data_IF_582207581603
#
_entry.id   IF_582207581603
#
_cell.length_a   1.000
_cell.length_b   1.000
_cell.length_c   1.000
_cell.angle_alpha   90.00
_cell.angle_beta   90.00
_cell.angle_gamma   90.00
#
_symmetry.space_group_name_H-M   'P 1'
#
loop_
_entity.id
_entity.type
_entity.pdbx_description
1 polymer ?
#
# COMPACT_ATOMS: atom_id res chain seq x y z
N UNK A 1 28.65 -53.92 -12.21
CA UNK A 1 27.46 -53.79 -12.27
C UNK A 1 27.55 -52.20 -11.82
N UNK A 2 27.29 -51.74 -13.12
CA UNK A 2 27.48 -50.25 -13.74
C UNK A 2 25.78 -50.02 -12.87
N UNK A 3 26.63 -48.26 -12.23
CA UNK A 3 25.35 -47.78 -12.27
C UNK A 3 25.31 -46.11 -13.32
N UNK A 4 25.18 -45.99 -13.44
CA UNK A 4 25.02 -44.81 -14.67
C UNK A 4 24.33 -43.84 -14.67
N UNK A 5 24.61 -42.66 -15.20
CA UNK A 5 23.90 -41.47 -15.85
C UNK A 5 23.50 -40.01 -15.00
N UNK A 6 24.30 -39.31 -14.74
CA UNK A 6 24.37 -37.93 -14.52
C UNK A 6 23.02 -37.41 -15.45
N UNK A 7 22.10 -37.29 -14.91
CA UNK A 7 20.70 -36.33 -15.65
C UNK A 7 21.31 -34.76 -15.10
N UNK A 8 21.38 -34.29 -16.72
CA UNK A 8 21.97 -32.88 -16.52
C UNK A 8 20.02 -32.21 -16.62
N UNK A 9 20.27 -31.48 -15.40
CA UNK A 9 19.08 -31.16 -15.56
C UNK A 9 19.85 -29.50 -16.72
N UNK A 10 19.13 -29.13 -17.35
CA UNK A 10 19.22 -27.55 -18.46
C UNK A 10 19.11 -26.94 -17.48
N UNK A 11 19.93 -25.78 -17.02
CA UNK A 11 19.93 -24.55 -16.68
C UNK A 11 19.33 -23.40 -17.99
N UNK A 12 17.61 -23.59 -17.80
CA UNK A 12 16.87 -22.61 -18.08
C UNK A 12 17.24 -21.30 -17.47
N UNK A 13 18.46 -20.34 -17.52
CA UNK A 13 18.69 -19.16 -17.03
C UNK A 13 17.20 -18.41 -17.94
N UNK A 14 16.54 -18.05 -17.13
CA UNK A 14 15.42 -17.21 -17.35
C UNK A 14 16.02 -15.66 -17.02
N UNK A 15 15.70 -15.15 -18.64
CA UNK A 15 16.55 -14.05 -18.61
C UNK A 15 15.97 -13.09 -17.74
N UNK A 16 16.79 -12.23 -16.82
CA UNK A 16 16.26 -11.33 -16.19
C UNK A 16 16.11 -10.00 -17.20
N UNK A 17 14.89 -9.46 -16.79
CA UNK A 17 14.05 -8.57 -17.43
C UNK A 17 14.30 -7.22 -17.21
N UNK A 18 14.97 -6.73 -18.39
CA UNK A 18 15.61 -5.07 -18.31
C UNK A 18 15.07 -4.39 -17.22
N UNK A 19 15.83 -4.11 -16.32
CA UNK A 19 15.72 -3.20 -15.27
C UNK A 19 15.14 -1.91 -16.07
N UNK A 20 14.44 -1.35 -17.06
CA UNK A 20 14.17 -0.10 -17.40
C UNK A 20 12.99 0.23 -16.44
N UNK A 21 13.19 1.31 -15.57
CA UNK A 21 12.32 2.06 -14.43
C UNK A 21 10.97 1.55 -15.22
N UNK A 22 10.22 1.63 -14.87
CA UNK A 22 8.75 1.21 -15.23
C UNK A 22 8.12 2.68 -15.50
N UNK A 23 7.80 3.33 -16.47
CA UNK A 23 7.16 4.57 -16.70
C UNK A 23 6.14 4.27 -15.90
N UNK A 24 5.77 4.60 -14.85
CA UNK A 24 4.31 4.81 -14.27
C UNK A 24 3.20 5.24 -15.01
N UNK A 25 2.48 4.59 -15.70
CA UNK A 25 0.98 4.76 -16.72
C UNK A 25 0.19 4.93 -15.76
N UNK A 26 -0.03 6.33 -15.27
CA UNK A 26 -1.41 6.61 -14.29
C UNK A 26 -1.97 5.73 -13.47
N UNK A 27 -2.75 6.32 -12.34
CA UNK A 27 -3.10 6.05 -11.11
C UNK A 27 -4.23 4.92 -12.09
N UNK A 28 -4.45 3.69 -11.40
CA UNK A 28 -5.85 2.97 -11.93
C UNK A 28 -6.71 3.91 -12.12
N UNK A 29 -7.71 3.92 -13.31
CA UNK A 29 -8.33 4.61 -13.41
C UNK A 29 -9.61 4.54 -12.37
N UNK A 30 -9.59 5.37 -11.54
CA UNK A 30 -11.00 5.37 -10.49
C UNK A 30 -11.89 5.29 -11.40
N UNK A 31 -12.93 3.70 -11.30
CA UNK A 31 -14.21 4.56 -11.77
C UNK A 31 -15.03 4.93 -11.05
N UNK A 32 -15.18 5.96 -11.29
CA UNK A 32 -15.70 7.21 -10.28
C UNK A 32 -17.32 6.79 -10.41
N UNK A 33 -17.61 5.57 -9.02
CA UNK A 33 -19.00 5.44 -8.69
C UNK A 33 -19.67 6.86 -8.63
N UNK A 34 -20.46 7.54 -10.09
CA UNK A 34 -21.45 8.15 -9.64
C UNK A 34 -22.32 8.46 -8.72
N UNK A 35 -21.99 9.18 -7.53
CA UNK A 35 -23.51 9.16 -6.21
C UNK A 35 -23.77 9.91 -6.74
N UNK A 36 -25.15 9.62 -7.50
CA UNK A 36 -26.66 10.20 -7.75
C UNK A 36 -26.87 10.86 -6.22
N UNK A 37 -26.73 12.17 -6.21
CA UNK A 37 -27.54 12.68 -5.16
C UNK A 37 -26.95 13.25 -3.75
N UNK A 38 -25.61 14.46 -3.78
CA UNK A 38 -25.58 14.84 -2.28
C UNK A 38 -24.65 16.11 -2.29
N UNK A 39 -25.21 17.22 -2.88
CA UNK A 39 -24.65 18.35 -3.12
C UNK A 39 -24.83 18.91 -1.75
N UNK A 40 -24.96 18.68 -1.00
CA UNK A 40 -25.26 19.09 0.87
C UNK A 40 -23.87 18.29 1.83
N UNK A 41 -23.60 17.12 1.57
CA UNK A 41 -22.35 16.57 2.40
C UNK A 41 -21.11 17.17 1.84
N UNK A 42 -21.06 17.86 0.96
CA UNK A 42 -19.65 17.88 0.08
C UNK A 42 -18.35 19.17 1.07
N UNK A 43 -19.34 19.62 2.25
CA UNK A 43 -18.17 20.67 2.93
C UNK A 43 -17.51 19.49 4.04
N UNK A 44 -17.81 18.24 4.49
CA UNK A 44 -17.49 17.92 5.76
C UNK A 44 -16.97 16.79 5.66
N UNK A 45 -17.22 15.97 4.11
CA UNK A 45 -16.08 14.81 3.48
C UNK A 45 -14.64 14.93 4.06
N UNK A 46 -14.52 12.99 4.95
CA UNK A 46 -13.39 13.42 5.09
C UNK A 46 -12.46 12.80 3.69
N UNK A 47 -11.29 13.17 4.24
CA UNK A 47 -10.02 12.88 3.24
C UNK A 47 -8.97 12.23 3.57
N UNK A 48 -8.05 11.56 2.86
CA UNK A 48 -6.55 10.98 2.99
C UNK A 48 -5.72 12.11 3.94
N UNK A 49 -5.92 13.32 3.20
CA UNK A 49 -5.36 14.50 4.38
C UNK A 49 -5.51 14.57 5.92
N UNK A 50 -6.52 14.21 6.37
CA UNK A 50 -7.43 14.53 7.89
C UNK A 50 -6.50 13.59 8.70
N UNK A 51 -5.77 12.57 7.81
CA UNK A 51 -4.79 11.16 8.72
C UNK A 51 -3.73 10.87 8.07
N UNK A 52 -2.98 11.80 7.23
CA UNK A 52 -1.61 11.87 6.86
C UNK A 52 -0.55 11.98 7.60
N UNK A 53 -0.72 12.40 8.74
CA UNK A 53 0.27 12.56 10.16
C UNK A 53 0.67 10.94 10.15
N UNK A 54 -0.62 10.26 10.83
CA UNK A 54 -0.62 8.81 10.97
C UNK A 54 0.02 8.06 10.27
N UNK A 55 -0.10 8.34 8.57
CA UNK A 55 0.23 7.44 7.30
C UNK A 55 1.77 7.54 7.19
N UNK A 56 2.27 8.92 7.14
CA UNK A 56 3.58 9.25 7.15
C UNK A 56 4.63 8.43 7.83
N UNK A 57 3.60 8.29 9.67
CA UNK A 57 4.55 7.78 10.47
C UNK A 57 4.35 6.03 10.31
N UNK A 58 4.07 5.40 9.18
CA UNK A 58 3.91 4.21 8.86
C UNK A 58 5.08 3.98 7.96
N UNK A 59 5.39 4.84 6.79
CA UNK A 59 5.81 5.27 5.73
C UNK A 59 7.35 4.20 5.97
N UNK A 60 7.58 3.39 5.22
CA UNK A 60 8.56 2.81 4.90
C UNK A 60 8.99 2.59 4.32
N UNK A 61 10.47 3.27 3.13
CA UNK A 61 10.83 3.00 1.90
C UNK A 61 12.36 2.04 1.79
N UNK A 62 12.06 1.51 0.73
CA UNK A 62 13.19 0.84 0.12
C UNK A 62 13.63 0.98 -0.60
N UNK A 63 15.09 1.31 -1.51
CA UNK A 63 15.28 0.48 -2.94
C UNK A 63 15.58 -0.32 -3.67
N UNK A 64 14.92 -0.08 -4.74
CA UNK A 64 14.37 -1.27 -6.10
C UNK A 64 15.81 -2.36 -5.74
N UNK A 65 16.97 -1.65 -5.96
CA UNK A 65 18.54 -2.53 -6.20
C UNK A 65 18.72 -3.24 -4.76
N UNK A 66 18.11 -3.40 -3.43
CA UNK A 66 17.87 -2.85 -1.98
C UNK A 66 17.76 -5.12 -2.06
N UNK A 67 18.70 -5.60 -0.92
CA UNK A 67 18.69 -7.24 -1.15
C UNK A 67 17.08 -7.47 -0.40
N UNK A 68 17.22 -8.62 -0.98
CA UNK A 68 16.41 -9.50 -0.10
C UNK A 68 15.97 -9.71 1.88
N UNK A 69 17.20 -9.60 1.84
CA UNK A 69 17.60 -10.20 3.78
C UNK A 69 17.56 -8.59 4.09
N UNK A 70 17.33 -7.38 3.55
CA UNK A 70 17.49 -6.02 4.08
C UNK A 70 15.99 -5.51 4.18
N UNK A 71 15.25 -5.97 3.39
CA UNK A 71 13.78 -5.75 2.92
C UNK A 71 12.86 -6.66 4.18
N UNK A 72 13.58 -7.72 4.67
CA UNK A 72 13.18 -8.76 5.30
C UNK A 72 13.48 -8.40 6.94
N UNK A 73 14.80 -7.62 7.13
CA UNK A 73 15.26 -6.79 8.21
C UNK A 73 14.52 -5.35 8.71
N UNK A 74 13.78 -4.57 7.46
CA UNK A 74 13.35 -3.60 7.82
C UNK A 74 11.85 -3.73 8.23
N UNK A 75 11.14 -4.79 7.78
CA UNK A 75 9.59 -5.17 8.04
C UNK A 75 9.92 -5.68 9.61
N UNK A 76 10.81 -6.37 10.11
CA UNK A 76 11.26 -6.94 11.78
C UNK A 76 11.27 -5.43 12.60
N UNK A 77 12.11 -5.03 12.00
CA UNK A 77 12.22 -3.64 12.89
C UNK A 77 11.56 -2.58 13.07
N UNK A 78 11.04 -2.08 11.87
CA UNK A 78 10.02 -1.48 12.09
C UNK A 78 8.78 -1.91 12.31
N UNK A 79 8.49 -3.22 12.62
CA UNK A 79 6.89 -3.84 12.99
C UNK A 79 5.97 -3.79 11.81
N UNK A 80 6.31 -3.32 10.98
CA UNK A 80 5.66 -3.05 9.34
C UNK A 80 5.04 -4.54 8.56
N UNK A 81 4.19 -4.21 8.08
CA UNK A 81 3.94 -5.27 7.17
C UNK A 81 3.83 -5.21 5.98
N UNK A 82 4.27 -3.94 5.16
CA UNK A 82 4.48 -3.35 4.14
C UNK A 82 5.64 -2.58 3.94
N UNK A 83 6.61 -2.22 2.95
CA UNK A 83 7.66 -1.55 2.14
C UNK A 83 7.01 -1.24 1.22
N UNK A 84 7.28 -0.19 0.90
CA UNK A 84 7.17 0.77 -0.32
C UNK A 84 8.86 0.72 -1.06
N UNK A 85 8.59 0.29 -2.35
CA UNK A 85 9.77 -0.02 -2.88
C UNK A 85 10.01 1.21 -3.77
N UNK A 86 11.16 2.11 -4.13
CA UNK A 86 10.93 3.33 -4.43
C UNK A 86 12.46 2.77 -5.69
N UNK A 87 12.08 3.98 -7.04
CA UNK A 87 13.28 4.09 -7.67
C UNK A 87 14.16 5.22 -7.06
N UNK A 88 15.61 5.67 -7.26
CA UNK A 88 15.84 6.51 -6.87
C UNK A 88 15.88 7.91 -7.13
N UNK A 89 14.73 8.16 -7.34
CA UNK A 89 13.65 9.67 -7.44
C UNK A 89 13.05 9.80 -6.48
N UNK A 90 12.91 8.59 -5.75
CA UNK A 90 11.73 8.58 -5.04
C UNK A 90 10.53 8.03 -4.99
N UNK A 91 10.20 8.09 -6.73
CA UNK A 91 8.98 7.29 -6.88
C UNK A 91 9.00 6.20 -6.69
N UNK A 92 7.47 5.61 -6.44
CA UNK A 92 7.27 4.18 -5.55
C UNK A 92 6.98 3.38 -7.57
N UNK A 93 7.94 2.20 -7.32
CA UNK A 93 8.20 1.25 -8.01
C UNK A 93 6.48 0.38 -7.74
N UNK A 94 6.28 -0.45 -6.85
CA UNK A 94 5.66 -1.46 -6.12
C UNK A 94 5.86 -1.06 -4.82
N UNK A 95 5.31 -2.35 -4.16
CA UNK A 95 6.08 -2.97 -2.64
C UNK A 95 5.94 -4.27 -2.41
N UNK A 96 6.20 -4.56 -1.20
CA UNK A 96 7.00 -5.95 -0.75
C UNK A 96 6.39 -5.95 0.56
N UNK A 97 5.88 -7.17 0.57
CA UNK A 97 5.32 -7.55 1.82
C UNK A 97 5.53 -8.37 2.71
N UNK A 98 5.41 -8.74 4.11
CA UNK A 98 6.03 -10.15 4.92
C UNK A 98 6.03 -11.70 3.90
N UNK A 99 4.73 -11.76 3.50
CA UNK A 99 4.06 -12.69 2.29
C UNK A 99 4.51 -12.95 1.35
N UNK A 100 5.13 -11.50 0.66
CA UNK A 100 6.24 -11.84 -0.93
C UNK A 100 7.47 -12.56 -0.28
N UNK A 101 8.27 -12.22 1.03
CA UNK A 101 9.24 -12.28 1.21
C UNK A 101 9.11 -14.02 1.81
N UNK A 102 8.06 -14.40 2.22
CA UNK A 102 8.00 -15.67 2.80
C UNK A 102 7.75 -17.05 1.87
N UNK A 103 6.73 -16.54 0.72
CA UNK A 103 6.88 -16.84 -1.18
C UNK A 103 7.86 -17.35 -1.55
N UNK A 104 8.81 -16.22 -1.24
CA UNK A 104 10.12 -16.25 -2.54
C UNK A 104 10.97 -17.35 -1.52
N UNK A 105 11.12 -17.44 -0.56
CA UNK A 105 11.85 -18.37 0.38
C UNK A 105 11.33 -19.49 0.04
N UNK A 106 9.93 -19.74 0.29
CA UNK A 106 9.48 -21.06 0.06
C UNK A 106 9.57 -22.01 -1.47
N UNK A 107 9.89 -20.97 -2.24
CA UNK A 107 10.14 -21.22 -3.63
C UNK A 107 11.82 -21.07 -3.95
N UNK A 108 12.40 -21.18 -2.97
CA UNK A 108 13.80 -21.08 -3.27
C UNK A 108 14.70 -22.24 -2.88
N UNK A 109 15.61 -22.50 -3.82
CA UNK A 109 16.23 -24.00 -3.52
C UNK A 109 17.54 -23.42 -3.06
N UNK A 110 17.98 -22.61 -2.20
CA UNK A 110 19.09 -22.06 -1.46
C UNK A 110 19.57 -20.67 -2.13
N UNK A 111 19.36 -20.29 -2.95
CA UNK A 111 19.76 -18.70 -3.48
C UNK A 111 18.75 -17.60 -3.02
N UNK A 112 17.88 -17.87 -2.43
CA UNK A 112 17.24 -16.59 -2.05
C UNK A 112 18.00 -15.24 -1.44
N UNK A 113 19.04 -15.66 -1.11
CA UNK A 113 19.70 -14.00 -0.34
C UNK A 113 20.19 -13.43 -1.33
N UNK A 114 20.77 -13.84 -2.55
CA UNK A 114 21.40 -12.66 -3.57
C UNK A 114 19.95 -12.05 -4.79
N UNK A 115 18.64 -12.18 -3.87
CA UNK A 115 17.83 -11.68 -5.07
C UNK A 115 17.90 -10.17 -4.48
N UNK A 116 17.38 -8.89 -5.50
CA UNK A 116 16.94 -7.84 -5.06
C UNK A 116 15.76 -7.73 -4.61
N UNK A 117 14.91 -6.81 -4.12
CA UNK A 117 13.45 -6.06 -4.31
C UNK A 117 12.51 -6.08 -4.86
N UNK A 118 13.52 -5.43 -5.89
CA UNK A 118 12.60 -5.51 -7.70
C UNK A 118 12.26 -7.38 -7.96
N UNK A 119 12.27 -8.03 -7.67
CA UNK A 119 12.46 -9.27 -8.08
C UNK A 119 11.43 -10.01 -7.54
N UNK A 120 10.60 -9.67 -6.07
CA UNK A 120 9.77 -9.86 -5.19
C UNK A 120 8.41 -9.16 -5.26
N UNK A 121 8.51 -7.47 -5.90
CA UNK A 121 7.66 -6.69 -5.45
C UNK A 121 6.53 -6.83 -6.07
N UNK A 122 5.53 -6.35 -5.46
CA UNK A 122 4.23 -6.44 -6.38
C UNK A 122 4.21 -4.82 -7.13
N UNK A 123 3.83 -4.79 -8.24
CA UNK A 123 4.24 -3.24 -9.00
C UNK A 123 2.87 -2.89 -9.43
N UNK A 124 1.43 -3.37 -9.47
CA UNK A 124 0.11 -3.09 -9.64
C UNK A 124 -0.59 -2.96 -8.41
N UNK A 125 -0.22 -1.86 -7.39
CA UNK A 125 -0.85 -1.39 -6.51
C UNK A 125 -1.75 -0.48 -6.59
N UNK A 126 -2.63 -0.79 -5.77
CA UNK A 126 -3.70 0.44 -5.09
C UNK A 126 -3.26 1.62 -4.56
N UNK A 127 -3.09 2.69 -4.80
CA UNK A 127 -2.54 3.73 -4.58
C UNK A 127 -3.69 4.88 -3.97
N UNK A 128 -3.69 5.56 -2.80
CA UNK A 128 -4.90 6.31 -2.49
C UNK A 128 -4.01 8.38 -2.83
N UNK A 129 -4.66 8.94 -2.68
CA UNK A 129 -4.00 10.16 -2.37
C UNK A 129 -4.33 11.24 -1.73
N UNK A 130 -3.59 12.49 -1.17
CA UNK A 130 -4.34 12.72 0.15
C UNK A 130 -5.45 13.41 -0.13
N UNK A 131 -5.78 13.69 -1.66
CA UNK A 131 -7.07 14.25 -1.41
C UNK A 131 -8.51 13.76 -1.78
N UNK A 132 -8.18 12.17 -1.73
CA UNK A 132 -9.11 11.56 -1.97
C UNK A 132 -10.12 11.18 -0.95
N UNK A 133 -11.19 10.61 -1.01
CA UNK A 133 -12.22 10.48 0.07
C UNK A 133 -11.67 9.20 0.88
N UNK A 134 -11.88 8.98 2.21
CA UNK A 134 -11.75 7.84 2.99
C UNK A 134 -13.02 7.12 2.90
N UNK A 135 -14.05 7.35 2.62
CA UNK A 135 -14.77 6.50 2.41
C UNK A 135 -14.89 5.54 1.14
N UNK A 136 -14.25 6.23 -0.05
CA UNK A 136 -14.09 5.70 -1.12
C UNK A 136 -12.60 4.83 -1.12
N UNK A 137 -11.21 5.25 -0.61
CA UNK A 137 -10.44 4.21 -0.05
C UNK A 137 -10.68 2.94 0.70
N UNK A 138 -12.19 3.25 1.61
CA UNK A 138 -12.27 2.44 2.41
C UNK A 138 -13.00 1.17 1.54
N UNK A 139 -13.88 1.20 1.02
CA UNK A 139 -14.61 0.46 -0.21
C UNK A 139 -13.36 0.06 -0.96
N UNK A 140 -12.75 0.48 -1.71
CA UNK A 140 -12.00 0.05 -2.05
C UNK A 140 -10.55 -1.19 -1.70
N UNK A 141 -10.26 -0.66 -0.27
CA UNK A 141 -9.68 -1.57 -0.08
C UNK A 141 -10.29 -3.01 0.72
N UNK A 142 -11.42 -2.83 1.32
CA UNK A 142 -12.31 -4.05 1.70
C UNK A 142 -12.82 -4.98 0.79
N UNK A 143 -13.24 -4.10 -0.39
CA UNK A 143 -13.51 -4.84 -1.73
C UNK A 143 -12.65 -5.88 -2.26
N UNK A 144 -11.34 -5.24 -2.25
CA UNK A 144 -9.74 -5.72 -2.38
C UNK A 144 -9.16 -6.51 -1.11
N UNK A 145 -9.62 -6.75 -0.13
CA UNK A 145 -9.11 -7.73 0.80
C UNK A 145 -7.87 -6.55 1.39
N UNK A 146 -7.43 -5.37 0.93
CA UNK A 146 -5.97 -4.61 1.70
C UNK A 146 -6.45 -4.11 3.03
N UNK A 147 -4.87 -4.55 3.37
CA UNK A 147 -5.07 -3.81 5.04
C UNK A 147 -4.65 -2.34 5.06
N UNK A 148 -3.45 -2.22 3.85
CA UNK A 148 -2.41 -0.92 4.07
C UNK A 148 -2.51 -0.47 2.55
N UNK A 149 -2.63 0.83 2.23
CA UNK A 149 -2.47 1.05 0.97
C UNK A 149 -1.37 2.32 1.36
N UNK A 150 -0.62 2.34 -0.11
CA UNK A 150 0.48 3.88 -0.21
C UNK A 150 -0.29 4.90 -0.56
N UNK A 151 -0.09 5.89 0.56
CA UNK A 151 -0.53 7.70 -0.66
C UNK A 151 0.56 7.88 -1.36
N UNK A 152 0.36 7.91 -2.56
CA UNK A 152 1.65 9.47 -3.50
C UNK A 152 0.89 10.51 -3.39
N UNK A 153 2.12 11.54 -4.34
CA UNK A 153 1.80 12.52 -4.37
C UNK A 153 1.05 12.56 -5.78
N UNK A 154 1.17 13.88 -6.29
CA UNK A 154 1.20 14.40 -7.96
C UNK A 154 2.69 13.50 -9.08
N UNK A 155 3.89 13.59 -8.32
CA UNK A 155 4.67 13.04 -8.95
C UNK A 155 5.03 11.49 -8.96
N UNK A 156 4.14 10.66 -8.30
CA UNK A 156 3.97 9.18 -8.56
C UNK A 156 5.24 9.02 -6.55
N UNK A 157 5.49 9.89 -5.75
CA UNK A 157 6.26 9.47 -4.88
C UNK A 157 5.58 9.32 -3.62
N UNK A 158 5.52 7.88 -2.59
CA UNK A 158 5.10 7.58 -1.50
C UNK A 158 5.55 8.76 -0.47
N UNK A 159 4.34 9.30 0.01
CA UNK A 159 4.09 10.06 0.93
C UNK A 159 3.39 9.73 2.54
N UNK A 160 3.49 8.20 2.55
CA UNK A 160 2.60 7.40 3.69
C UNK A 160 1.76 6.43 3.07
N UNK A 161 1.54 5.63 4.25
CA UNK A 161 0.89 4.74 4.30
C UNK A 161 -0.44 4.45 5.11
N UNK A 162 -1.78 4.69 4.79
CA UNK A 162 -2.55 4.55 5.06
C UNK A 162 -3.44 3.02 5.51
N UNK A 163 -3.82 2.90 6.87
CA UNK A 163 -4.01 1.45 7.58
C UNK A 163 -5.60 1.47 7.52
N UNK A 164 -5.97 0.51 7.21
CA UNK A 164 -7.90 0.06 7.24
C UNK A 164 -8.01 0.89 8.25
N UNK A 165 -7.32 -0.26 9.55
CA UNK A 165 -8.06 0.56 11.12
C UNK A 165 -7.93 2.08 11.02
N UNK A 166 -7.08 2.72 10.57
CA UNK A 166 -7.19 4.44 10.76
C UNK A 166 -8.47 5.35 10.30
N UNK A 167 -8.21 4.41 8.95
CA UNK A 167 -9.97 4.99 8.10
C UNK A 167 -10.87 4.64 8.96
N UNK A 168 -11.21 3.45 9.27
CA UNK A 168 -12.47 3.34 10.39
C UNK A 168 -12.56 4.48 11.57
N UNK A 169 -11.28 4.11 12.25
CA UNK A 169 -11.42 5.10 13.47
C UNK A 169 -11.84 6.71 12.86
N UNK A 170 -11.56 7.11 12.18
CA UNK A 170 -11.63 8.64 11.25
C UNK A 170 -12.93 8.82 11.23
N UNK A 171 -13.77 7.48 10.69
CA UNK A 171 -14.94 7.27 10.42
C UNK A 171 -15.72 7.14 11.68
N UNK A 172 -15.69 6.54 12.30
CA UNK A 172 -16.05 6.06 13.35
C UNK A 172 -16.43 7.71 14.13
N UNK A 173 -15.16 8.26 14.36
CA UNK A 173 -15.02 9.43 15.13
C UNK A 173 -15.93 10.27 14.76
N UNK A 174 -16.25 10.47 13.25
CA UNK A 174 -16.73 11.24 12.60
C UNK A 174 -18.81 10.73 13.25
N UNK A 175 -19.08 9.63 12.87
CA UNK A 175 -20.23 9.45 13.06
C UNK A 175 -20.72 9.50 14.26
N UNK A 176 -19.83 9.39 15.57
CA UNK A 176 -20.31 9.56 17.35
C UNK A 176 -19.45 10.90 17.16
N UNK A 177 -19.28 12.48 16.82
CA UNK A 177 -19.69 13.55 16.45
C UNK A 177 -20.49 13.81 15.88
N UNK A 178 -21.43 13.58 14.96
CA UNK A 178 -22.71 14.14 14.56
C UNK A 178 -23.80 13.34 15.92
N UNK A 179 -23.49 12.43 15.79
CA UNK A 179 -24.50 11.92 17.17
C UNK A 179 -24.71 12.82 18.19
N UNK A 180 -23.59 13.68 18.59
CA UNK A 180 -23.36 14.11 19.62
C UNK A 180 -24.12 15.93 19.04
N UNK A 181 -23.85 16.04 18.51
CA UNK A 181 -24.43 17.67 17.76
C UNK A 181 -25.89 17.34 17.42
N UNK A 182 -26.37 16.20 16.89
CA UNK A 182 -27.86 15.92 16.96
C UNK A 182 -28.76 15.72 18.05
N UNK A 183 -27.70 15.40 18.99
CA UNK A 183 -28.46 15.20 20.85
C UNK A 183 -28.86 16.30 21.16
N UNK A 184 -27.46 17.67 21.22
CA UNK A 184 -27.15 18.75 21.36
C UNK A 184 -28.50 19.61 21.13
N UNK A 185 -28.67 19.75 20.02
CA UNK A 185 -29.79 20.00 18.74
C UNK A 185 -30.96 19.70 19.27
N UNK A 186 -31.18 18.86 19.76
CA UNK A 186 -32.93 18.07 20.06
C UNK A 186 -33.11 18.48 22.02
N UNK A 187 -31.80 18.06 22.37
CA UNK A 187 -31.92 18.44 24.18
C UNK A 187 -32.06 20.07 24.36
N UNK A 188 -32.22 20.83 23.46
CA UNK A 188 -32.32 22.03 23.47
C UNK A 188 -30.57 23.30 24.07
N UNK A 189 -29.53 22.46 24.21
CA UNK A 189 -28.31 22.70 24.79
C UNK A 189 -27.94 23.84 23.77
N UNK A 190 -28.69 24.36 22.77
CA UNK A 190 -27.62 24.77 21.95
C UNK A 190 -27.63 26.58 21.43
N UNK A 191 -28.32 27.21 21.96
CA UNK A 191 -28.56 28.86 22.66
C UNK A 191 -28.65 29.53 23.76
N UNK A 192 -27.66 29.71 24.75
CA UNK A 192 -27.54 31.06 25.09
C UNK A 192 -26.44 32.21 24.61
#
# INVERSE_FOLDING_TARGET
MTINKADRVSKTYVDEPSIHAPVWQGAPTHRKVESRGADHLSRTALRVRGILDAARRRLVTILYDARLPEAAQLLTTRNTNLLVVCDRSGRMAGVVTKTDIVRRIGRCHGHACGLSGAVVMTRDVFCCRSDDLLEDVWATMKLAGFREAPVVDQRGRAIGIVAARDILHALFERLGYEEDLLRDYVMGNGYH
#
